data_IF_958673029190
#
_entry.id   IF_958673029190
#
_cell.length_a   1.000
_cell.length_b   1.000
_cell.length_c   1.000
_cell.angle_alpha   90.00
_cell.angle_beta   90.00
_cell.angle_gamma   90.00
#
_symmetry.space_group_name_H-M   'P 1'
#
loop_
_entity.id
_entity.type
_entity.pdbx_description
1 polymer ?
#
# COMPACT_ATOMS: atom_id res chain seq x y z
N UNK A 1 6.15 -6.34 7.39
CA UNK A 1 7.00 -5.90 7.83
C UNK A 1 7.59 -4.85 7.94
N UNK A 2 8.24 -4.40 7.06
CA UNK A 2 8.72 -2.96 7.58
C UNK A 2 7.52 -1.97 7.85
N UNK A 3 6.60 -1.55 7.75
CA UNK A 3 5.95 -1.29 8.28
C UNK A 3 5.79 -0.99 10.50
N UNK A 4 5.57 -2.24 10.70
CA UNK A 4 5.46 -2.22 11.75
C UNK A 4 6.87 -1.99 12.22
N UNK A 5 7.77 -2.48 12.01
CA UNK A 5 9.04 -1.75 12.55
C UNK A 5 9.20 0.28 12.11
N UNK A 6 8.43 0.38 11.12
CA UNK A 6 8.72 2.15 10.93
C UNK A 6 7.78 2.08 11.92
N UNK A 7 6.46 1.84 12.23
CA UNK A 7 5.61 2.49 13.65
C UNK A 7 6.06 2.37 15.26
N UNK A 8 6.68 0.89 15.11
CA UNK A 8 7.22 0.91 16.48
C UNK A 8 8.57 1.68 16.60
N UNK A 9 9.34 1.80 15.24
CA UNK A 9 10.68 2.69 15.56
C UNK A 9 9.89 4.28 15.98
N UNK A 10 8.82 4.84 14.96
CA UNK A 10 8.43 6.34 15.46
C UNK A 10 8.18 6.08 16.93
N UNK A 11 7.75 5.29 17.58
CA UNK A 11 6.78 5.14 18.97
C UNK A 11 8.25 4.89 20.03
N UNK A 12 9.27 4.25 19.72
CA UNK A 12 10.44 4.24 20.31
C UNK A 12 11.05 5.62 20.30
N UNK A 13 11.79 6.44 18.93
CA UNK A 13 12.55 7.35 19.18
C UNK A 13 11.64 8.98 19.57
N UNK A 14 10.04 8.97 19.34
CA UNK A 14 9.54 9.67 20.31
C UNK A 14 9.70 9.21 22.46
N UNK A 15 9.69 8.47 22.39
CA UNK A 15 10.03 7.86 23.71
C UNK A 15 11.24 8.45 24.38
N UNK A 16 12.00 8.00 23.13
CA UNK A 16 13.50 8.27 23.59
C UNK A 16 13.73 9.91 23.88
N UNK A 17 13.10 10.21 22.78
CA UNK A 17 13.27 11.96 22.64
C UNK A 17 12.46 12.79 23.65
N UNK A 18 11.52 12.60 24.58
CA UNK A 18 10.82 12.65 25.75
C UNK A 18 11.62 12.51 26.80
N UNK A 19 12.45 11.47 26.64
CA UNK A 19 13.82 11.26 28.01
C UNK A 19 14.60 12.45 28.19
N UNK A 20 15.18 12.73 29.08
CA UNK A 20 15.47 13.74 30.18
C UNK A 20 17.23 13.52 29.90
N UNK A 21 17.34 12.23 29.26
CA UNK A 21 19.13 12.05 29.36
C UNK A 21 19.88 12.03 28.32
N UNK A 22 19.28 12.90 26.97
CA UNK A 22 20.27 12.76 26.15
C UNK A 22 20.99 14.33 25.86
N UNK A 23 22.28 14.04 25.51
CA UNK A 23 22.97 15.26 24.89
C UNK A 23 22.36 15.60 23.55
N UNK A 24 22.57 16.83 23.18
CA UNK A 24 22.33 17.64 21.78
C UNK A 24 22.43 17.06 20.44
N UNK A 25 23.78 16.01 20.36
CA UNK A 25 23.89 15.40 19.37
C UNK A 25 23.29 14.08 19.29
N UNK A 26 22.97 13.47 20.30
CA UNK A 26 22.15 12.57 20.66
C UNK A 26 20.61 12.64 19.76
N UNK A 27 19.93 13.57 20.30
CA UNK A 27 18.93 13.96 20.21
C UNK A 27 18.74 14.21 18.97
N UNK A 28 19.67 15.23 18.32
CA UNK A 28 19.81 15.37 16.60
C UNK A 28 19.80 14.36 15.79
N UNK A 29 20.84 13.45 16.15
CA UNK A 29 20.49 11.95 15.23
C UNK A 29 19.48 11.44 15.37
N UNK A 30 18.57 11.22 16.47
CA UNK A 30 17.41 10.37 16.77
C UNK A 30 15.87 10.83 16.09
N UNK A 31 16.14 12.19 16.44
CA UNK A 31 15.13 13.68 14.79
C UNK A 31 15.19 12.79 13.92
N UNK A 32 16.40 12.52 13.10
CA UNK A 32 16.91 12.64 11.80
C UNK A 32 16.06 11.17 11.74
N UNK A 33 16.92 9.95 12.93
CA UNK A 33 15.74 8.72 12.10
C UNK A 33 14.27 8.73 12.51
N UNK A 34 13.94 9.41 13.22
CA UNK A 34 12.34 9.36 13.74
C UNK A 34 12.09 10.15 11.58
N UNK A 35 12.28 11.34 11.18
CA UNK A 35 12.09 11.69 9.86
C UNK A 35 12.47 10.88 8.76
N UNK A 36 13.32 9.87 9.13
CA UNK A 36 13.45 8.28 8.23
C UNK A 36 12.32 7.84 8.30
N UNK A 37 12.25 7.32 9.26
CA UNK A 37 10.92 6.49 9.71
C UNK A 37 9.44 7.35 8.99
N UNK A 38 8.88 7.94 9.46
CA UNK A 38 8.30 9.05 9.12
C UNK A 38 7.46 9.34 7.63
N UNK A 39 8.84 9.28 7.01
CA UNK A 39 9.15 9.82 5.79
C UNK A 39 8.78 7.89 4.73
N UNK A 40 9.08 6.97 5.21
CA UNK A 40 8.92 5.80 4.98
C UNK A 40 6.94 5.37 5.15
N UNK A 41 6.71 5.93 6.25
CA UNK A 41 5.19 5.52 6.23
C UNK A 41 4.66 6.21 4.87
N UNK A 42 4.91 7.52 5.11
CA UNK A 42 4.35 8.83 3.69
C UNK A 42 4.32 7.85 2.95
N UNK A 43 5.46 7.38 2.12
CA UNK A 43 5.71 6.88 0.96
C UNK A 43 4.73 5.46 0.73
N UNK A 44 4.51 4.87 1.86
CA UNK A 44 3.97 3.61 1.80
C UNK A 44 2.05 4.17 1.57
N UNK A 45 1.63 5.53 2.16
CA UNK A 45 0.72 5.73 1.71
C UNK A 45 0.42 6.32 0.25
N UNK A 46 1.12 7.27 0.19
CA UNK A 46 0.99 7.85 -1.06
C UNK A 46 1.22 6.63 -2.00
N UNK A 47 2.50 5.83 -2.38
CA UNK A 47 1.88 4.64 -3.22
C UNK A 47 0.48 3.56 -3.05
N UNK A 48 -0.08 3.27 -1.94
CA UNK A 48 -1.51 3.16 -2.07
C UNK A 48 -2.12 3.61 -2.82
N UNK A 49 -2.55 5.08 -2.71
CA UNK A 49 -3.38 6.18 -3.26
C UNK A 49 -3.10 6.22 -4.74
N UNK A 50 -1.84 5.56 -4.79
CA UNK A 50 -1.60 5.78 -6.32
C UNK A 50 -1.90 4.89 -7.35
N UNK A 51 -2.09 3.37 -6.44
CA UNK A 51 -2.21 1.86 -7.05
C UNK A 51 -3.77 2.13 -7.33
N UNK A 52 -4.28 2.51 -5.92
CA UNK A 52 -6.15 2.76 -5.80
C UNK A 52 -6.35 3.44 -7.09
N UNK A 53 -5.87 4.31 -7.39
CA UNK A 53 -6.29 5.12 -8.45
C UNK A 53 -6.14 4.66 -9.73
N UNK A 54 -4.68 3.96 -10.21
CA UNK A 54 -4.84 3.01 -11.07
C UNK A 54 -5.15 2.08 -11.25
N UNK A 55 -5.83 1.38 -10.01
CA UNK A 55 -7.10 0.26 -10.26
C UNK A 55 -8.27 0.66 -10.62
N UNK A 56 -8.68 2.44 -10.27
CA UNK A 56 -10.10 2.50 -10.83
C UNK A 56 -10.13 3.10 -12.05
N UNK A 57 -8.88 3.85 -12.34
CA UNK A 57 -8.53 3.65 -14.49
C UNK A 57 -9.21 2.68 -15.09
N UNK A 58 -8.56 1.60 -14.32
CA UNK A 58 -8.20 0.76 -15.18
C UNK A 58 -9.49 -0.42 -15.73
N UNK A 59 -10.32 -0.20 -14.44
CA UNK A 59 -11.74 -0.49 -14.00
C UNK A 59 -12.75 0.06 -15.63
N UNK A 60 -12.27 1.69 -15.19
CA UNK A 60 -12.86 2.32 -16.49
C UNK A 60 -12.88 1.63 -17.62
N UNK A 61 -11.18 2.03 -18.17
CA UNK A 61 -10.78 0.90 -19.17
C UNK A 61 -11.62 -0.51 -19.89
N UNK A 62 -11.07 -0.82 -18.63
CA UNK A 62 -12.12 -2.45 -19.15
C UNK A 62 -13.82 -2.63 -19.23
N UNK A 63 -14.06 -1.56 -18.64
CA UNK A 63 -15.80 -0.84 -19.11
C UNK A 63 -15.57 -0.10 -20.50
N UNK A 64 -14.74 0.43 -20.90
CA UNK A 64 -14.91 1.12 -22.01
C UNK A 64 -14.90 -0.05 -23.33
N UNK A 65 -14.05 -0.97 -22.92
CA UNK A 65 -13.27 -1.97 -24.15
C UNK A 65 -14.44 -2.84 -24.17
N UNK A 66 -15.38 -3.20 -22.86
CA UNK A 66 -16.46 -4.45 -23.47
C UNK A 66 -17.50 -3.63 -23.81
N UNK A 67 -17.66 -2.36 -23.86
CA UNK A 67 -18.25 -1.48 -24.57
C UNK A 67 -18.40 -1.48 -25.39
N UNK A 68 -17.48 -1.01 -26.12
CA UNK A 68 -16.28 -1.11 -27.47
C UNK A 68 -17.04 -2.58 -28.28
N UNK A 69 -16.36 -3.78 -27.79
CA UNK A 69 -16.57 -4.91 -28.16
C UNK A 69 -18.08 -5.38 -28.02
N UNK A 70 -19.08 -5.04 -27.43
CA UNK A 70 -20.69 -5.07 -27.71
C UNK A 70 -21.15 -4.37 -28.37
N UNK A 71 -20.27 -3.46 -29.23
CA UNK A 71 -21.26 -2.69 -30.25
C UNK A 71 -20.63 -2.90 -31.40
N UNK A 72 -20.14 -3.74 -31.68
CA UNK A 72 -19.64 -4.55 -33.08
C UNK A 72 -20.51 -6.11 -32.51
N UNK A 73 -21.23 -6.13 -33.96
CA UNK A 73 -21.67 -7.58 -34.23
C UNK A 73 -20.57 -8.56 -34.30
N UNK A 74 -21.29 -9.85 -33.91
CA UNK A 74 -20.32 -11.00 -34.05
C UNK A 74 -20.41 -11.55 -35.19
N UNK A 75 -19.04 -11.97 -35.33
CA UNK A 75 -18.06 -12.11 -36.96
C UNK A 75 -17.04 -10.93 -37.26
N UNK A 76 -17.14 -9.78 -36.67
CA UNK A 76 -16.53 -8.72 -37.32
C UNK A 76 -15.44 -9.53 -36.72
N UNK A 77 -14.20 -8.21 -37.41
CA UNK A 77 -12.70 -7.96 -37.00
C UNK A 77 -12.40 -7.24 -36.50
N UNK A 78 -13.45 -6.19 -36.00
CA UNK A 78 -13.43 -5.15 -35.24
C UNK A 78 -13.57 -5.51 -34.17
N UNK A 79 -14.96 -6.83 -33.45
CA UNK A 79 -15.35 -7.70 -32.25
C UNK A 79 -14.07 -8.26 -31.89
N UNK A 80 -13.43 -9.13 -32.82
CA UNK A 80 -12.62 -9.76 -32.37
C UNK A 80 -11.38 -8.92 -31.95
N UNK A 81 -10.77 -7.95 -32.45
CA UNK A 81 -9.86 -7.16 -32.13
C UNK A 81 -10.22 -6.45 -30.59
N UNK A 82 -11.45 -5.83 -30.45
CA UNK A 82 -12.16 -5.44 -28.93
C UNK A 82 -11.86 -6.72 -28.34
N UNK A 83 -12.61 -7.93 -28.47
CA UNK A 83 -12.00 -9.19 -27.72
C UNK A 83 -10.40 -9.40 -26.93
N UNK A 84 -9.91 -9.41 -28.15
CA UNK A 84 -8.24 -9.14 -27.50
C UNK A 84 -7.95 -8.05 -26.66
N UNK A 85 -8.10 -7.16 -26.85
CA UNK A 85 -8.19 -6.17 -26.49
C UNK A 85 -8.40 -6.10 -24.94
N UNK A 86 -9.80 -6.57 -24.47
CA UNK A 86 -10.35 -7.05 -23.28
C UNK A 86 -9.63 -7.86 -22.37
N UNK A 87 -9.47 -9.21 -22.94
CA UNK A 87 -8.75 -9.98 -22.11
C UNK A 87 -7.40 -9.57 -21.69
N UNK A 88 -6.57 -8.52 -22.89
CA UNK A 88 -5.52 -7.90 -22.04
C UNK A 88 -5.75 -6.40 -20.91
N UNK A 89 -6.91 -6.30 -21.22
CA UNK A 89 -7.02 -5.17 -20.33
C UNK A 89 -7.53 -5.82 -18.67
N UNK A 90 -8.46 -7.11 -19.00
CA UNK A 90 -8.65 -7.58 -18.04
C UNK A 90 -7.07 -8.57 -16.92
N UNK A 91 -6.65 -8.84 -17.62
CA UNK A 91 -5.53 -9.83 -17.03
C UNK A 91 -4.17 -8.39 -16.62
N UNK A 92 -4.25 -7.38 -16.88
CA UNK A 92 -3.82 -6.01 -16.50
C UNK A 92 -4.81 -5.20 -15.19
N UNK A 93 -5.79 -4.98 -15.25
CA UNK A 93 -6.77 -5.08 -14.03
C UNK A 93 -6.54 -5.81 -12.62
N UNK A 94 -6.17 -7.27 -13.11
CA UNK A 94 -6.09 -8.40 -11.90
C UNK A 94 -4.82 -8.02 -11.36
N UNK A 95 -3.63 -7.52 -12.57
CA UNK A 95 -2.02 -7.39 -12.05
C UNK A 95 -2.64 -6.16 -10.81
N UNK A 96 -3.28 -5.03 -11.41
CA UNK A 96 -3.46 -3.98 -10.12
C UNK A 96 -4.11 -4.02 -9.13
N UNK A 97 -4.97 -5.26 -9.41
CA UNK A 97 -5.89 -4.64 -7.66
C UNK A 97 -5.13 -6.04 -7.16
N UNK A 98 -4.20 -6.97 -7.42
CA UNK A 98 -3.24 -7.85 -6.55
C UNK A 98 -2.73 -6.48 -5.95
N UNK A 99 -1.87 -5.76 -6.67
CA UNK A 99 -0.65 -5.10 -6.18
C UNK A 99 -1.30 -4.32 -5.41
N UNK A 100 -2.81 -3.43 -5.23
CA UNK A 100 -3.47 -2.72 -4.59
C UNK A 100 -3.67 -3.57 -3.41
N UNK A 101 -4.04 -4.93 -3.22
CA UNK A 101 -4.45 -5.10 -1.65
C UNK A 101 -3.19 -6.11 -1.06
N UNK A 102 -2.02 -6.41 -1.45
CA UNK A 102 -0.60 -6.25 -1.10
C UNK A 102 -0.59 -5.03 -0.50
N UNK A 103 -0.71 -4.04 -0.97
CA UNK A 103 0.01 -2.83 -0.47
C UNK A 103 -1.19 -2.22 0.31
N UNK A 104 -2.76 -2.55 0.42
CA UNK A 104 -3.57 -2.11 1.68
C UNK A 104 -3.14 -3.32 2.74
N UNK A 105 -3.04 -4.49 2.45
CA UNK A 105 -2.56 -5.35 3.35
C UNK A 105 -1.09 -5.16 3.86
N UNK A 106 -0.16 -4.35 3.36
CA UNK A 106 0.74 -3.79 4.02
C UNK A 106 0.12 -2.50 4.82
N UNK A 107 -0.12 -1.57 4.43
CA UNK A 107 -1.19 -0.66 5.34
C UNK A 107 -1.78 -1.14 6.55
N UNK A 108 -3.16 -1.70 6.33
CA UNK A 108 -3.79 -1.96 7.07
C UNK A 108 -4.04 -2.82 8.22
N UNK A 109 -3.26 -4.36 7.60
CA UNK A 109 -3.06 -5.81 8.53
C UNK A 109 -2.02 -5.42 8.78
N UNK A 110 -2.25 -4.79 10.48
CA UNK A 110 -1.42 -4.68 11.35
C UNK A 110 -1.57 -5.53 12.62
N UNK A 111 -1.43 -7.34 12.68
CA UNK A 111 -1.87 -7.70 13.81
C UNK A 111 -0.85 -7.01 15.08
N UNK A 112 -1.92 -6.41 15.57
CA UNK A 112 -1.92 -5.72 17.30
C UNK A 112 -2.11 -7.40 17.87
N UNK A 113 -0.19 -8.57 18.04
CA UNK A 113 -0.03 -9.20 19.26
C UNK A 113 0.60 -8.99 20.01
N UNK A 114 -0.31 -8.02 21.39
CA UNK A 114 -0.02 -7.69 22.51
C UNK A 114 0.09 -9.24 22.60
N UNK A 115 1.50 -10.20 22.99
CA UNK A 115 1.64 -10.84 24.17
C UNK A 115 1.82 -10.13 25.26
N UNK A 116 0.53 -10.09 25.83
CA UNK A 116 0.98 -9.43 27.32
C UNK A 116 1.86 -10.93 28.08
N UNK A 117 3.08 -11.07 28.05
CA UNK A 117 3.67 -11.71 29.44
C UNK A 117 3.30 -10.76 30.69
N UNK A 118 1.94 -10.78 31.03
CA UNK A 118 2.19 -10.80 33.00
C UNK A 118 3.07 -11.69 33.59
N UNK A 119 3.80 -11.67 34.22
CA UNK A 119 5.03 -12.68 35.50
C UNK A 119 3.82 -12.93 36.21
N UNK A 120 3.32 -14.00 36.54
CA UNK A 120 2.68 -15.20 38.08
C UNK A 120 3.47 -15.01 38.49
N UNK A 121 3.88 -14.25 39.70
CA UNK A 121 4.46 -14.10 40.83
C UNK A 121 2.86 -14.82 42.12
N UNK A 122 2.92 -15.51 42.64
CA UNK A 122 2.98 -16.16 43.64
C UNK A 122 2.47 -17.56 43.57
#
# INVERSE_FOLDING_TARGET
MHRFVSKANVDHFINLLNGSDLTADQRANITKLLIDELDKLAHDLEHLEFAERKVADGRDQVNRVRDKRNSHPFGTTEREQAERLLVSCENLQTTLEDFCHRLRTKVYNSPGKTISTAPRRT
#
